data_IF_593150605100
#
_entry.id   IF_593150605100
#
_cell.length_a   1.000
_cell.length_b   1.000
_cell.length_c   1.000
_cell.angle_alpha   90.00
_cell.angle_beta   90.00
_cell.angle_gamma   90.00
#
_symmetry.space_group_name_H-M   'P 1'
#
loop_
_entity.id
_entity.type
_entity.pdbx_description
1 polymer ?
#
# COMPACT_ATOMS: atom_id res chain seq x y z
N UNK A 1 15.35 -10.47 8.79
CA UNK A 1 14.07 -10.67 8.43
C UNK A 1 13.36 -9.13 7.91
N UNK A 2 14.27 -8.33 8.01
CA UNK A 2 13.90 -6.72 7.35
C UNK A 2 13.44 -6.52 5.60
N UNK A 3 14.31 -7.90 4.76
CA UNK A 3 13.91 -7.45 3.51
C UNK A 3 12.61 -7.91 2.63
N UNK A 4 11.79 -8.59 3.22
CA UNK A 4 10.56 -9.02 2.77
C UNK A 4 9.73 -8.45 3.07
N UNK A 5 9.54 -7.45 4.39
CA UNK A 5 8.45 -6.70 4.68
C UNK A 5 9.14 -5.42 4.45
N UNK A 6 10.24 -4.85 3.36
CA UNK A 6 10.42 -3.54 3.05
C UNK A 6 10.09 -3.87 1.37
N UNK A 7 10.04 -4.97 0.87
CA UNK A 7 9.24 -5.70 -0.16
C UNK A 7 7.95 -5.47 -0.21
N UNK A 8 7.35 -5.51 0.79
CA UNK A 8 5.99 -5.59 0.66
C UNK A 8 5.32 -4.21 0.74
N UNK A 9 5.61 -3.54 1.85
CA UNK A 9 5.32 -2.42 1.55
C UNK A 9 5.79 -1.35 0.80
N UNK A 10 7.01 -1.46 -0.13
CA UNK A 10 6.95 -1.16 -1.25
C UNK A 10 6.14 -1.30 -2.38
N UNK A 11 5.81 -2.80 -2.60
CA UNK A 11 4.70 -2.93 -3.43
C UNK A 11 3.16 -2.42 -3.12
N UNK A 12 2.65 -1.99 -1.70
CA UNK A 12 1.81 -1.46 -1.32
C UNK A 12 1.51 0.06 -1.44
N UNK A 13 2.60 0.48 -1.60
CA UNK A 13 3.15 2.21 -1.68
C UNK A 13 3.00 2.25 -3.50
N UNK A 14 3.40 1.67 -4.21
CA UNK A 14 3.49 1.23 -5.67
C UNK A 14 1.73 1.08 -6.19
N UNK A 15 1.05 -0.24 -5.74
CA UNK A 15 -0.12 -0.26 -5.53
C UNK A 15 -1.34 1.63 -5.43
N UNK A 16 -1.18 1.74 -3.98
CA UNK A 16 -1.61 2.62 -3.83
C UNK A 16 -1.71 4.13 -4.54
N UNK A 17 -0.29 4.54 -5.37
CA UNK A 17 0.10 5.43 -5.87
C UNK A 17 -0.67 5.39 -7.32
N UNK A 18 -1.11 4.04 -8.50
CA UNK A 18 -1.58 3.83 -9.10
C UNK A 18 -3.27 3.94 -9.05
N UNK A 19 -3.68 3.35 -7.71
CA UNK A 19 -5.21 3.68 -7.39
C UNK A 19 -5.15 4.82 -7.33
N UNK A 20 -4.08 5.70 -6.64
CA UNK A 20 -4.32 7.27 -6.20
C UNK A 20 -4.85 7.99 -7.69
N UNK A 21 -3.86 7.73 -8.39
CA UNK A 21 -3.76 8.25 -9.82
C UNK A 21 -4.86 7.70 -10.93
N UNK A 22 -5.68 6.46 -10.60
CA UNK A 22 -7.22 6.56 -11.03
C UNK A 22 -7.94 6.95 -10.28
N UNK A 23 -7.96 8.07 -9.11
CA UNK A 23 -8.98 8.09 -7.95
C UNK A 23 -10.68 8.67 -8.97
N UNK A 24 -10.42 9.07 -9.54
CA UNK A 24 -11.67 9.34 -10.81
C UNK A 24 -12.42 8.37 -11.21
N UNK A 25 -11.51 7.01 -11.10
CA UNK A 25 -12.49 5.69 -12.02
C UNK A 25 -12.81 4.73 -10.97
N UNK A 26 -12.62 5.75 -9.30
CA UNK A 26 -13.59 4.63 -8.25
C UNK A 26 -15.25 4.81 -8.07
N UNK A 27 -15.79 4.11 -8.48
CA UNK A 27 -17.39 4.20 -8.49
C UNK A 27 -17.59 4.39 -6.77
N UNK A 28 -18.56 5.56 -6.56
CA UNK A 28 -18.83 5.83 -5.23
C UNK A 28 -19.40 4.61 -4.25
N UNK A 29 -19.96 3.40 -4.82
CA UNK A 29 -20.27 2.44 -4.65
C UNK A 29 -18.68 1.78 -3.37
N UNK A 30 -17.42 2.28 -4.47
CA UNK A 30 -16.42 1.57 -3.94
C UNK A 30 -15.69 2.56 -2.73
N UNK A 31 -15.70 3.79 -2.92
CA UNK A 31 -15.47 5.05 -2.70
C UNK A 31 -14.91 4.97 -1.07
N UNK A 32 -15.63 4.14 -0.24
CA UNK A 32 -15.62 3.85 1.64
C UNK A 32 -14.02 2.78 1.08
N UNK A 33 -13.99 2.37 0.66
CA UNK A 33 -13.11 0.82 0.94
C UNK A 33 -11.25 1.18 0.44
N UNK A 34 -12.02 2.17 -0.84
CA UNK A 34 -10.53 3.03 -1.35
C UNK A 34 -9.79 3.81 -0.31
N UNK A 35 -11.21 5.02 0.27
CA UNK A 35 -10.09 5.81 1.17
C UNK A 35 -9.99 5.29 2.15
N UNK A 36 -10.50 4.05 2.88
CA UNK A 36 -10.03 3.22 4.20
C UNK A 36 -8.70 2.45 3.67
N UNK A 37 -8.32 1.91 2.25
CA UNK A 37 -7.20 1.87 1.79
C UNK A 37 -6.30 2.60 1.89
N UNK A 38 -6.65 3.46 1.28
CA UNK A 38 -5.66 4.85 1.26
C UNK A 38 -4.94 5.55 2.49
N UNK A 39 -6.01 5.12 3.76
CA UNK A 39 -5.39 5.62 4.81
C UNK A 39 -4.95 4.68 5.51
N UNK A 40 -4.70 3.61 5.34
CA UNK A 40 -3.99 2.00 5.68
C UNK A 40 -2.82 2.26 5.33
N UNK A 41 -2.51 2.72 3.73
CA UNK A 41 -0.94 2.90 3.20
C UNK A 41 -0.54 3.73 3.28
N UNK A 42 -1.38 5.11 4.26
CA UNK A 42 -0.62 6.25 4.35
C UNK A 42 0.22 5.98 6.04
N UNK A 43 -0.03 5.17 6.30
CA UNK A 43 0.08 5.16 7.86
C UNK A 43 1.51 4.35 7.69
N UNK A 44 2.03 3.55 6.24
CA UNK A 44 3.23 2.97 6.12
C UNK A 44 4.32 4.62 6.14
N UNK A 45 5.07 4.89 6.65
CA UNK A 45 6.02 5.52 6.63
C UNK A 45 7.08 5.08 6.00
N UNK A 46 7.62 6.01 4.86
CA UNK A 46 8.99 5.56 4.33
C UNK A 46 10.17 5.94 5.26
N UNK A 47 10.68 4.96 6.41
CA UNK A 47 11.53 5.68 6.83
C UNK A 47 13.04 5.44 5.81
N UNK A 48 13.90 6.25 6.14
CA UNK A 48 15.87 5.58 6.05
C UNK A 48 16.09 4.40 7.33
N UNK A 49 16.33 3.84 6.50
CA UNK A 49 17.26 2.45 7.49
C UNK A 49 18.65 3.70 7.72
N UNK A 50 18.90 4.51 8.90
CA UNK A 50 20.15 4.68 9.03
C UNK A 50 21.65 4.02 9.16
N UNK A 51 21.19 2.62 9.19
CA UNK A 51 22.76 1.66 9.20
C UNK A 51 22.69 1.61 7.39
N UNK A 52 21.67 1.43 6.99
CA UNK A 52 22.14 1.04 5.46
C UNK A 52 22.51 2.27 4.78
N UNK A 53 21.80 3.43 4.84
CA UNK A 53 21.78 4.73 4.52
C UNK A 53 20.33 4.62 3.15
N UNK A 54 19.94 3.28 2.89
CA UNK A 54 18.85 2.83 2.11
C UNK A 54 17.66 3.75 2.40
N UNK A 55 16.65 4.06 1.46
CA UNK A 55 14.94 3.82 1.86
C UNK A 55 14.37 2.44 2.12
N UNK A 56 14.41 2.29 3.44
CA UNK A 56 13.40 0.97 3.87
C UNK A 56 12.50 2.01 4.59
N UNK A 57 10.97 0.82 4.20
CA UNK A 57 10.05 0.70 4.70
C UNK A 57 9.77 0.27 6.36
N UNK A 58 10.01 1.05 6.99
CA UNK A 58 10.26 0.43 8.89
C UNK A 58 8.44 -0.13 8.82
N UNK A 59 7.84 -1.20 8.80
CA UNK A 59 6.87 -1.50 9.79
C UNK A 59 6.92 -2.12 10.34
N UNK A 60 6.32 -1.00 11.70
CA UNK A 60 6.39 -2.18 12.97
C UNK A 60 5.15 -3.00 13.20
N UNK A 61 4.39 -3.19 12.11
CA UNK A 61 3.31 -4.13 12.24
C UNK A 61 3.51 -5.32 12.11
N UNK A 62 2.52 -6.27 11.85
CA UNK A 62 2.73 -7.87 11.37
C UNK A 62 2.88 -8.16 9.92
N UNK A 63 3.87 -8.69 9.08
CA UNK A 63 4.11 -8.73 7.99
C UNK A 63 2.45 -9.76 6.89
N UNK A 64 1.85 -10.21 7.85
CA UNK A 64 0.45 -10.49 7.20
C UNK A 64 -0.14 -9.36 6.89
N UNK A 65 -0.36 -8.48 7.81
CA UNK A 65 -0.90 -7.12 7.64
C UNK A 65 -0.45 -6.54 5.97
N UNK A 66 0.72 -6.45 6.04
CA UNK A 66 1.18 -5.57 4.98
C UNK A 66 0.84 -6.58 3.58
N UNK A 67 0.75 -8.05 3.43
CA UNK A 67 0.20 -8.58 2.72
C UNK A 67 -1.16 -8.57 2.46
N UNK A 68 -1.91 -8.65 3.62
CA UNK A 68 -3.75 -8.50 3.33
C UNK A 68 -3.97 -7.20 2.63
N UNK A 69 -3.36 -6.22 3.10
CA UNK A 69 -3.36 -4.63 2.68
C UNK A 69 -2.88 -4.73 0.88
N UNK A 70 -1.96 -5.19 -0.01
CA UNK A 70 -1.06 -5.63 -0.92
C UNK A 70 -2.38 -6.17 -1.48
N UNK A 71 -3.04 -6.98 -0.95
CA UNK A 71 -4.01 -7.96 -2.02
C UNK A 71 -5.56 -7.51 -1.75
N UNK A 72 -6.07 -6.27 -1.03
CA UNK A 72 -6.96 -5.71 -1.02
C UNK A 72 -7.02 -5.05 -1.90
N UNK A 73 -5.64 -4.03 -1.77
CA UNK A 73 -5.55 -2.61 -2.90
C UNK A 73 -5.08 -3.60 -4.42
N UNK A 74 -4.96 -4.32 -4.59
CA UNK A 74 -4.69 -5.62 -5.61
C UNK A 74 -6.35 -5.91 -6.45
N UNK A 75 -7.22 -6.50 -5.46
CA UNK A 75 -8.45 -6.55 -5.60
C UNK A 75 -9.37 -5.36 -6.03
N UNK A 76 -9.42 -4.50 -5.07
CA UNK A 76 -9.49 -2.85 -5.78
C UNK A 76 -9.48 -2.31 -7.34
N UNK A 77 -8.04 -2.70 -7.42
CA UNK A 77 -7.41 -2.26 -8.95
C UNK A 77 -7.94 -2.93 -9.92
N UNK A 78 -8.33 -4.43 -9.71
CA UNK A 78 -8.98 -5.16 -10.54
C UNK A 78 -10.19 -4.67 -11.04
N UNK A 79 -10.92 -4.22 -9.75
CA UNK A 79 -12.34 -3.80 -9.91
C UNK A 79 -12.74 -2.57 -10.83
N UNK A 80 -11.30 -1.72 -10.74
CA UNK A 80 -11.48 -0.80 -11.65
C UNK A 80 -11.50 -0.66 -12.92
N UNK A 81 -12.77 0.02 -13.49
CA UNK A 81 -12.79 0.33 -14.76
C UNK A 81 -11.58 0.45 -15.74
N UNK A 82 -11.03 -0.20 -16.74
CA UNK A 82 -9.51 0.16 -17.55
C UNK A 82 -9.40 1.27 -17.90
#
# INVERSE_FOLDING_TARGET
MLKQETILAGQVLQCRDKLYARRHNVPSDLLGDWRSLMQQADKLEPTIDRVSHKKCIRFTGNANALKTLLNDLKSLAKSLPH
#
